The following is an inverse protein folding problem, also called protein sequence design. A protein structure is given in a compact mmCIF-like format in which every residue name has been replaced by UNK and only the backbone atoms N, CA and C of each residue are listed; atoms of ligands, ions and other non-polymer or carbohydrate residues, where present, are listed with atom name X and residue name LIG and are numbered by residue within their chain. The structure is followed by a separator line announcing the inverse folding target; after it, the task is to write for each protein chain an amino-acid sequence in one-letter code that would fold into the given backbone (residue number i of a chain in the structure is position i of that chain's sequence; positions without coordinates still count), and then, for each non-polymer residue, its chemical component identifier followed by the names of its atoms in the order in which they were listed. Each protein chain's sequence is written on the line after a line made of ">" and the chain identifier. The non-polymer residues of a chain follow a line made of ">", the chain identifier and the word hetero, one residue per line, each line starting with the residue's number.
data_IF_753115507089
#
_entry.id   IF_753115507089
#
_cell.length_a   1.000
_cell.length_b   1.000
_cell.length_c   1.000
_cell.angle_alpha   90.00
_cell.angle_beta   90.00
_cell.angle_gamma   90.00
#
_symmetry.space_group_name_H-M   'P 1'
#
loop_
_entity.id
_entity.type
_entity.pdbx_description
1 polymer ?
#
# COMPACT_ATOMS: atom_id res chain seq x y z
N UNK A 1 23.84 -7.87 -41.88
CA UNK A 1 24.27 -6.94 -41.17
C UNK A 1 23.40 -5.59 -41.86
N UNK A 2 22.89 -5.52 -42.92
CA UNK A 2 22.72 -4.53 -43.49
C UNK A 2 20.73 -4.00 -42.78
N UNK A 3 20.27 -4.79 -42.18
CA UNK A 3 19.08 -5.08 -41.66
C UNK A 3 19.01 -4.52 -40.48
N UNK A 4 20.05 -5.06 -39.46
CA UNK A 4 20.33 -4.62 -38.13
C UNK A 4 20.64 -2.95 -37.66
N UNK A 5 21.44 -2.49 -38.82
CA UNK A 5 22.06 -1.29 -38.46
C UNK A 5 20.20 -0.64 -39.15
N UNK A 6 19.94 -0.68 -40.21
CA UNK A 6 18.17 -0.06 -40.01
C UNK A 6 17.12 -0.10 -39.30
N UNK A 7 17.56 -1.56 -38.26
CA UNK A 7 16.38 -1.50 -36.86
C UNK A 7 16.92 -0.65 -35.59
N UNK A 8 18.53 -0.20 -35.89
CA UNK A 8 19.03 0.10 -35.18
C UNK A 8 19.03 1.96 -35.28
N UNK A 9 18.61 2.51 -36.44
CA UNK A 9 18.72 3.97 -37.03
C UNK A 9 17.36 3.82 -37.28
N UNK A 10 16.27 3.25 -36.49
CA UNK A 10 14.97 3.85 -36.54
C UNK A 10 14.87 5.12 -35.73
N UNK A 11 13.96 6.23 -36.01
CA UNK A 11 13.84 7.38 -35.27
C UNK A 11 12.35 7.42 -34.82
N UNK A 12 12.30 7.79 -33.80
CA UNK A 12 10.74 7.99 -32.96
C UNK A 12 11.03 8.75 -31.69
N UNK A 13 9.75 9.47 -31.32
CA UNK A 13 9.62 10.43 -29.91
C UNK A 13 9.35 10.12 -28.69
N UNK A 14 9.71 10.50 -27.77
CA UNK A 14 9.58 10.29 -26.16
C UNK A 14 7.82 9.75 -26.02
N UNK A 15 6.84 10.33 -26.21
CA UNK A 15 5.67 9.50 -26.64
C UNK A 15 5.20 8.47 -26.94
N UNK A 16 5.81 8.14 -28.41
CA UNK A 16 5.83 6.93 -28.87
C UNK A 16 6.30 5.83 -28.43
N UNK A 17 7.72 6.33 -27.98
CA UNK A 17 8.24 4.91 -27.12
C UNK A 17 7.45 4.89 -25.68
N UNK A 18 7.01 5.87 -25.24
CA UNK A 18 5.79 5.24 -23.92
C UNK A 18 4.68 4.46 -24.26
N UNK A 19 4.21 5.19 -25.61
CA UNK A 19 3.05 4.07 -25.64
C UNK A 19 3.29 2.11 -25.93
N UNK A 20 4.58 2.34 -26.28
CA UNK A 20 5.63 1.77 -27.27
C UNK A 20 5.47 -0.10 -25.35
N UNK A 21 6.63 1.17 -24.76
CA UNK A 21 6.40 0.68 -23.35
C UNK A 21 4.90 0.19 -22.31
N UNK A 22 4.00 1.23 -22.76
CA UNK A 22 2.57 0.85 -22.14
C UNK A 22 2.14 -0.43 -22.72
N UNK A 23 2.41 -0.71 -23.94
CA UNK A 23 2.04 -1.86 -24.50
C UNK A 23 2.52 -3.02 -24.06
N UNK A 24 3.83 -3.13 -23.51
CA UNK A 24 4.03 -3.94 -23.40
C UNK A 24 3.75 -4.36 -21.20
N UNK A 25 3.29 -3.07 -20.83
CA UNK A 25 2.68 -3.57 -19.29
C UNK A 25 1.99 -3.36 -19.68
N UNK A 26 1.09 -3.65 -20.82
CA UNK A 26 -0.41 -4.10 -20.65
C UNK A 26 -0.16 -5.36 -21.67
N UNK A 27 0.44 -6.17 -21.09
CA UNK A 27 0.54 -8.02 -21.83
C UNK A 27 0.53 -7.66 -23.50
N UNK A 28 1.20 -6.80 -24.03
CA UNK A 28 1.16 -7.10 -25.34
C UNK A 28 -0.20 -6.50 -26.15
N UNK A 29 -1.06 -5.54 -25.44
CA UNK A 29 -2.19 -4.74 -26.07
C UNK A 29 -2.20 -3.30 -26.15
N UNK A 30 -2.57 -2.56 -27.13
CA UNK A 30 -1.77 -1.09 -27.02
C UNK A 30 -3.23 -0.58 -26.40
N UNK A 31 -2.65 0.93 -25.55
CA UNK A 31 -3.39 1.15 -24.71
C UNK A 31 -4.19 1.94 -25.17
N UNK A 32 -3.82 2.87 -26.16
CA UNK A 32 -4.48 3.76 -27.00
C UNK A 32 -5.41 3.22 -28.28
N UNK A 33 -5.37 1.58 -28.73
CA UNK A 33 -5.76 0.82 -29.80
C UNK A 33 -6.60 0.09 -29.32
N UNK A 34 -6.65 -0.50 -28.14
CA UNK A 34 -6.81 -1.49 -27.88
C UNK A 34 -6.52 -3.21 -28.11
N UNK A 35 -5.74 -2.83 -29.59
CA UNK A 35 -5.69 -3.82 -30.08
C UNK A 35 -4.11 -5.13 -29.30
N UNK A 36 -4.27 -6.07 -29.71
CA UNK A 36 -3.41 -6.87 -29.58
C UNK A 36 -2.09 -6.82 -30.74
N UNK A 37 -1.05 -6.34 -30.15
CA UNK A 37 0.14 -5.85 -31.03
C UNK A 37 0.61 -7.21 -30.86
N UNK A 38 1.38 -7.47 -29.66
CA UNK A 38 2.02 -8.63 -29.25
C UNK A 38 1.63 -9.95 -28.56
N UNK A 39 1.84 -11.14 -28.50
CA UNK A 39 1.16 -12.10 -27.56
C UNK A 39 2.11 -11.77 -26.08
N UNK A 40 1.04 -12.43 -24.96
CA UNK A 40 1.77 -11.92 -24.34
C UNK A 40 2.70 -12.94 -23.52
N UNK A 41 2.72 -14.17 -24.22
CA UNK A 41 4.07 -14.86 -23.95
C UNK A 41 5.59 -14.47 -24.15
N UNK A 42 5.62 -13.56 -25.46
CA UNK A 42 6.47 -12.75 -25.93
C UNK A 42 6.58 -11.26 -25.04
N UNK A 43 5.56 -10.76 -24.72
CA UNK A 43 6.27 -9.58 -23.83
C UNK A 43 6.52 -10.21 -22.56
N UNK A 44 6.11 -11.17 -21.85
CA UNK A 44 6.48 -11.44 -20.45
C UNK A 44 8.09 -11.88 -20.37
N UNK A 45 8.41 -13.20 -21.63
CA UNK A 45 9.85 -13.11 -22.21
C UNK A 45 10.76 -12.02 -22.19
N UNK A 46 10.23 -10.94 -23.12
CA UNK A 46 11.01 -10.00 -23.55
C UNK A 46 11.04 -8.99 -21.76
N UNK A 47 10.24 -8.90 -21.33
CA UNK A 47 10.42 -8.08 -19.34
C UNK A 47 11.18 -8.56 -18.88
N UNK A 48 11.17 -10.12 -18.86
CA UNK A 48 12.04 -10.98 -18.11
C UNK A 48 13.69 -10.94 -18.36
N UNK A 49 14.38 -10.50 -19.82
CA UNK A 49 15.43 -10.38 -20.27
C UNK A 49 15.69 -8.49 -19.99
N UNK A 50 14.43 -8.01 -20.10
CA UNK A 50 14.66 -6.52 -20.12
C UNK A 50 14.87 -6.27 -18.24
N UNK A 51 14.51 -6.92 -17.60
CA UNK A 51 14.81 -6.85 -15.94
C UNK A 51 16.31 -6.82 -16.46
N UNK A 52 16.98 -8.53 -16.40
CA UNK A 52 18.17 -8.88 -16.37
C UNK A 52 19.28 -8.54 -17.49
N UNK A 53 18.82 -7.82 -18.28
CA UNK A 53 19.88 -7.58 -19.34
C UNK A 53 19.56 -6.33 -19.93
N UNK A 54 18.73 -5.44 -19.84
CA UNK A 54 18.40 -4.28 -20.15
C UNK A 54 19.56 -3.18 -20.19
N UNK A 55 20.36 -2.59 -18.82
CA UNK A 55 20.88 -1.42 -18.92
C UNK A 55 22.53 -1.71 -18.80
N UNK A 56 22.73 -2.67 -20.23
CA UNK A 56 24.40 -3.24 -20.33
C UNK A 56 24.99 -3.48 -19.13
N UNK A 57 26.22 -3.26 -18.83
CA UNK A 57 26.48 -3.90 -17.30
C UNK A 57 26.16 -3.29 -16.11
N UNK A 58 25.03 -2.50 -16.29
CA UNK A 58 24.60 -2.18 -14.82
C UNK A 58 23.31 -2.68 -14.88
N UNK A 59 22.66 -3.97 -15.38
CA UNK A 59 21.46 -4.38 -15.40
C UNK A 59 21.12 -4.94 -13.97
N UNK A 60 22.18 -5.82 -13.46
CA UNK A 60 22.16 -6.11 -11.95
C UNK A 60 21.89 -5.08 -10.92
N UNK A 61 22.66 -4.16 -11.08
CA UNK A 61 22.70 -2.89 -9.90
C UNK A 61 21.10 -2.29 -10.49
N UNK A 62 20.80 -2.16 -11.31
CA UNK A 62 19.54 -1.77 -11.97
C UNK A 62 18.21 -2.25 -11.24
N UNK A 63 18.26 -3.90 -11.40
CA UNK A 63 17.53 -4.49 -11.02
C UNK A 63 17.25 -4.78 -9.53
N UNK A 64 18.59 -5.07 -8.65
CA UNK A 64 18.55 -4.44 -7.10
C UNK A 64 18.27 -3.18 -6.84
N UNK A 65 18.23 -2.04 -7.53
CA UNK A 65 17.88 -0.80 -6.48
C UNK A 65 16.92 -0.47 -7.12
N UNK A 66 16.17 -0.10 -8.70
CA UNK A 66 15.23 0.18 -9.49
C UNK A 66 13.74 -0.94 -9.35
N UNK A 67 14.55 -2.55 -9.89
CA UNK A 67 13.70 -3.50 -9.98
C UNK A 67 12.18 -2.95 -11.16
N UNK A 68 12.90 -2.30 -11.67
CA UNK A 68 12.33 -2.39 -13.12
C UNK A 68 12.59 -2.65 -14.09
N UNK A 69 12.04 -3.48 -15.06
CA UNK A 69 12.13 -3.92 -16.51
C UNK A 69 12.43 -2.61 -17.49
N UNK A 70 13.54 -2.33 -17.70
CA UNK A 70 14.02 -1.17 -18.55
C UNK A 70 15.40 -1.42 -19.53
N UNK A 71 15.06 -0.70 -20.66
CA UNK A 71 16.20 -0.72 -22.03
C UNK A 71 16.48 0.35 -21.82
N UNK A 72 18.02 0.91 -21.97
CA UNK A 72 18.71 1.90 -22.72
C UNK A 72 19.09 1.94 -24.08
N UNK A 73 19.23 3.05 -23.91
CA UNK A 73 19.53 3.06 -26.02
C UNK A 73 20.84 4.07 -26.24
N UNK A 74 21.94 3.74 -26.83
CA UNK A 74 23.02 5.08 -26.92
C UNK A 74 22.46 6.40 -27.05
N UNK A 75 21.20 6.57 -28.19
CA UNK A 75 21.08 8.03 -28.31
C UNK A 75 20.52 8.63 -27.05
N UNK A 76 20.79 8.13 -25.69
CA UNK A 76 20.15 8.40 -24.55
C UNK A 76 18.87 8.25 -23.86
N UNK A 77 17.91 7.53 -24.72
CA UNK A 77 16.85 6.93 -24.96
C UNK A 77 16.73 5.97 -23.52
N UNK A 78 15.53 5.96 -22.80
CA UNK A 78 15.59 4.93 -21.88
C UNK A 78 13.89 4.80 -21.61
N UNK A 79 13.57 3.75 -21.88
CA UNK A 79 12.55 2.53 -21.85
C UNK A 79 12.38 2.17 -20.16
N UNK A 80 11.08 2.36 -19.13
CA UNK A 80 10.92 1.61 -17.85
C UNK A 80 9.31 0.98 -18.11
N UNK A 81 9.05 -0.47 -17.74
CA UNK A 81 7.86 -0.90 -18.14
C UNK A 81 7.61 -1.22 -16.75
N UNK A 82 6.50 -0.70 -16.30
CA UNK A 82 6.10 -1.09 -14.83
C UNK A 82 4.79 -2.11 -14.92
N UNK A 83 4.75 -3.33 -14.89
CA UNK A 83 4.06 -4.49 -15.35
C UNK A 83 2.65 -3.83 -15.02
N UNK A 84 1.29 -3.62 -15.82
CA UNK A 84 0.25 -3.74 -15.44
C UNK A 84 -0.06 -2.18 -14.54
N UNK A 85 0.61 -1.55 -14.37
CA UNK A 85 0.46 0.00 -14.52
C UNK A 85 0.40 0.69 -15.53
N UNK A 86 2.10 0.85 -16.10
CA UNK A 86 2.28 1.97 -17.04
C UNK A 86 3.80 2.13 -18.06
N UNK A 87 4.02 2.34 -18.93
CA UNK A 87 5.35 2.33 -19.98
C UNK A 87 5.99 3.95 -19.70
N UNK A 88 7.10 4.14 -19.15
CA UNK A 88 7.65 5.64 -19.38
C UNK A 88 9.00 5.53 -20.24
N UNK A 89 9.25 6.74 -20.96
CA UNK A 89 10.23 6.82 -21.81
C UNK A 89 10.53 8.32 -21.34
N UNK A 90 11.91 8.08 -21.44
CA UNK A 90 12.73 9.40 -20.69
C UNK A 90 14.16 9.76 -22.24
N UNK A 91 14.32 10.57 -22.37
CA UNK A 91 15.41 11.05 -23.13
C UNK A 91 16.23 11.90 -22.85
N UNK A 92 17.44 11.54 -22.78
CA UNK A 92 18.90 12.71 -21.98
C UNK A 92 20.01 12.36 -22.81
N UNK A 93 19.97 13.22 -23.78
CA UNK A 93 21.74 12.24 -24.54
C UNK A 93 23.16 12.27 -23.82
N UNK A 94 23.40 12.80 -22.32
CA UNK A 94 24.35 12.59 -22.25
C UNK A 94 24.23 11.33 -21.20
N UNK A 95 25.22 10.64 -21.63
CA UNK A 95 25.58 9.28 -21.01
C UNK A 95 26.57 8.98 -20.16
N UNK A 96 26.40 7.83 -19.21
CA UNK A 96 27.40 7.67 -17.89
C UNK A 96 28.57 6.61 -18.74
N UNK A 97 29.48 6.37 -18.09
CA UNK A 97 30.71 5.48 -17.97
C UNK A 97 30.30 4.29 -18.92
N UNK A 98 29.22 3.73 -18.60
CA UNK A 98 28.10 2.31 -19.13
C UNK A 98 27.56 2.33 -20.23
N UNK A 99 27.43 3.65 -20.84
CA UNK A 99 26.34 3.92 -21.85
C UNK A 99 24.86 4.16 -21.14
N UNK A 100 24.73 4.32 -20.58
CA UNK A 100 23.24 4.77 -20.04
C UNK A 100 23.08 5.78 -19.94
N UNK A 101 21.86 6.66 -20.07
CA UNK A 101 21.39 7.93 -20.06
C UNK A 101 21.31 8.42 -18.23
N UNK A 102 22.45 9.45 -17.90
CA UNK A 102 22.81 10.05 -16.63
C UNK A 102 21.30 10.67 -16.05
N UNK A 103 20.58 11.29 -16.74
CA UNK A 103 19.40 11.78 -16.14
C UNK A 103 18.44 10.43 -16.02
N UNK A 104 18.22 9.93 -17.42
CA UNK A 104 17.38 8.33 -16.88
C UNK A 104 17.24 7.60 -16.04
N UNK A 105 18.62 6.90 -15.66
CA UNK A 105 19.08 6.69 -14.40
C UNK A 105 18.84 7.01 -13.19
N UNK A 106 19.25 8.05 -12.73
CA UNK A 106 18.84 9.05 -11.49
C UNK A 106 17.26 9.56 -11.13
N UNK A 107 16.26 9.93 -12.34
CA UNK A 107 14.88 9.30 -12.07
C UNK A 107 14.58 8.31 -11.92
N UNK A 108 14.75 7.17 -12.58
CA UNK A 108 14.18 5.95 -11.96
C UNK A 108 14.70 5.48 -10.26
N UNK A 109 15.76 5.75 -10.30
CA UNK A 109 15.65 5.76 -8.73
C UNK A 109 15.21 6.58 -7.94
N UNK A 110 14.87 7.55 -8.15
CA UNK A 110 14.22 9.01 -7.38
C UNK A 110 12.48 8.24 -7.68
N UNK A 111 12.32 7.84 -8.53
CA UNK A 111 11.19 7.50 -8.97
C UNK A 111 10.82 6.27 -8.13
N UNK A 112 11.29 4.95 -7.75
CA UNK A 112 10.66 4.34 -6.40
C UNK A 112 11.56 4.18 -5.38
N UNK A 113 12.09 5.25 -4.84
CA UNK A 113 12.62 5.66 -3.73
C UNK A 113 11.06 6.58 -3.17
N UNK A 114 10.31 7.10 -4.29
CA UNK A 114 9.20 7.79 -3.75
C UNK A 114 7.73 7.02 -4.03
N UNK A 115 7.60 5.82 -4.78
CA UNK A 115 6.11 5.34 -5.43
C UNK A 115 6.94 3.45 -4.86
N UNK A 116 6.10 3.23 -4.61
CA UNK A 116 5.91 1.37 -4.32
C UNK A 116 5.85 0.63 -5.71
N UNK A 117 6.33 1.16 -6.80
CA UNK A 117 6.86 0.26 -7.75
C UNK A 117 7.91 -0.46 -7.90
N UNK A 118 8.48 -0.70 -6.98
CA UNK A 118 10.18 -2.12 -7.10
C UNK A 118 8.87 -3.19 -7.36
N UNK A 119 9.43 -4.17 -8.21
CA UNK A 119 9.12 -5.58 -8.66
C UNK A 119 8.59 -6.32 -7.23
N UNK A 120 10.12 -5.82 -6.38
CA UNK A 120 9.62 -6.55 -4.66
C UNK A 120 8.96 -5.71 -3.55
N UNK A 121 8.58 -4.71 -3.73
CA UNK A 121 7.55 -3.63 -2.73
C UNK A 121 6.62 -4.57 -2.52
N UNK A 122 6.45 -4.29 -0.92
CA UNK A 122 5.29 -4.46 -0.64
C UNK A 122 3.85 -3.79 -0.94
N UNK A 123 2.75 -4.07 -1.71
CA UNK A 123 1.81 -3.51 -1.64
C UNK A 123 0.62 -3.44 -0.52
N UNK A 124 0.99 -4.30 0.72
CA UNK A 124 0.35 -4.71 1.67
C UNK A 124 0.83 -3.92 2.94
N UNK A 125 2.37 -4.19 3.07
CA UNK A 125 3.37 -3.58 4.21
C UNK A 125 3.95 -2.94 3.48
N UNK A 126 3.72 -1.65 3.54
CA UNK A 126 4.77 -0.60 2.92
C UNK A 126 4.85 0.62 4.35
N UNK A 127 6.03 -0.46 5.16
CA UNK A 127 6.47 0.10 6.33
C UNK A 127 7.61 1.52 5.76
N UNK A 128 7.16 1.79 4.18
CA UNK A 128 8.00 2.86 3.80
C UNK A 128 6.93 4.26 3.11
N UNK A 129 7.73 5.61 3.75
CA UNK A 129 6.36 6.63 3.36
C UNK A 129 6.65 6.81 1.59
N UNK A 130 6.47 5.82 1.32
CA UNK A 130 6.31 5.40 -0.51
C UNK A 130 4.51 5.98 -0.92
N UNK A 131 4.72 6.36 -2.05
CA UNK A 131 3.21 6.29 -2.17
C UNK A 131 2.92 5.59 -3.41
N UNK A 132 1.48 4.90 -2.79
CA UNK A 132 0.96 3.84 -4.36
C UNK A 132 0.21 4.90 -4.87
N UNK A 133 0.04 5.14 -5.97
CA UNK A 133 -0.96 5.93 -7.29
C UNK A 133 -1.96 5.13 -7.42
N UNK A 134 -2.14 3.88 -7.09
CA UNK A 134 -3.29 2.65 -7.52
C UNK A 134 -4.30 2.74 -6.58
N UNK A 135 -3.80 3.59 -5.14
CA UNK A 135 -4.65 3.53 -4.03
C UNK A 135 -5.33 4.68 -3.88
N UNK A 136 -6.54 5.24 -3.86
CA UNK A 136 -7.09 6.62 -3.79
C UNK A 136 -7.44 6.87 -2.22
N UNK A 137 -5.74 8.19 -1.85
CA UNK A 137 -6.17 8.06 -0.55
C UNK A 137 -7.05 8.04 0.44
N UNK A 138 -8.15 7.98 0.12
CA UNK A 138 -9.41 8.26 0.94
C UNK A 138 -10.34 6.98 1.17
N UNK A 139 -10.16 6.19 -0.02
CA UNK A 139 -10.88 5.23 -0.27
C UNK A 139 -10.22 3.90 0.83
N UNK A 140 -9.17 3.56 1.11
CA UNK A 140 -8.53 2.35 1.76
C UNK A 140 -8.52 2.39 2.87
N UNK A 141 -8.47 3.88 3.32
CA UNK A 141 -8.72 3.97 5.33
C UNK A 141 -10.11 3.41 5.72
N UNK A 142 -11.17 4.30 4.96
CA UNK A 142 -12.28 4.21 5.39
C UNK A 142 -12.75 2.47 4.97
N UNK A 143 -12.08 1.90 3.63
CA UNK A 143 -12.58 0.53 3.66
C UNK A 143 -12.12 -0.25 4.41
N UNK A 144 -10.85 0.32 4.85
CA UNK A 144 -10.39 -0.91 6.01
C UNK A 144 -10.89 -0.48 7.20
N UNK A 145 -10.90 0.29 7.27
CA UNK A 145 -11.94 0.11 8.85
C UNK A 145 -13.56 -0.21 8.76
N UNK A 146 -13.99 0.17 7.79
CA UNK A 146 -15.30 -0.25 7.61
C UNK A 146 -15.18 -2.25 7.77
N UNK A 147 -14.04 -2.58 7.13
CA UNK A 147 -14.50 -4.07 6.65
C UNK A 147 -13.52 -4.82 8.24
N UNK A 148 -12.77 -3.85 8.73
CA UNK A 148 -12.35 -4.13 10.12
C UNK A 148 -13.81 -4.21 11.24
N UNK A 149 -14.79 -3.53 11.18
CA UNK A 149 -15.90 -3.20 11.94
C UNK A 149 -16.91 -4.86 11.32
N UNK A 150 -17.04 -4.62 10.22
CA UNK A 150 -17.66 -5.98 9.53
C UNK A 150 -16.58 -7.17 10.47
N UNK A 151 -16.14 -7.23 10.50
CA UNK A 151 -15.13 -8.27 10.71
C UNK A 151 -15.62 -8.71 12.29
N UNK A 152 -15.67 -7.30 13.47
CA UNK A 152 -16.06 -7.49 14.40
C UNK A 152 -17.56 -7.16 15.15
N UNK A 153 -18.36 -7.26 14.03
CA UNK A 153 -19.77 -7.61 13.86
C UNK A 153 -19.49 -9.47 13.78
N UNK A 154 -19.00 -10.17 12.87
CA UNK A 154 -19.43 -11.48 12.76
C UNK A 154 -18.23 -12.38 13.92
N UNK A 155 -17.64 -11.91 14.36
CA UNK A 155 -16.73 -12.50 15.87
C UNK A 155 -15.30 -12.84 14.83
N UNK A 156 -15.09 -12.44 14.14
CA UNK A 156 -13.77 -12.92 13.44
C UNK A 156 -12.45 -11.90 13.74
N UNK A 157 -12.02 -12.54 14.93
CA UNK A 157 -10.54 -12.07 15.16
C UNK A 157 -9.46 -12.06 14.58
N UNK A 158 -8.92 -12.83 13.49
CA UNK A 158 -8.13 -13.31 12.79
C UNK A 158 -8.07 -12.44 11.32
N UNK A 159 -9.15 -11.66 10.96
CA UNK A 159 -9.66 -10.81 10.42
C UNK A 159 -9.40 -9.57 10.81
N UNK A 160 -9.89 -9.08 12.03
CA UNK A 160 -9.48 -8.08 12.83
C UNK A 160 -7.91 -7.73 13.11
N UNK A 161 -7.15 -8.54 13.62
CA UNK A 161 -5.85 -8.97 13.53
C UNK A 161 -5.15 -8.59 12.25
N UNK A 162 -4.93 -8.69 11.09
CA UNK A 162 -4.70 -8.86 10.10
C UNK A 162 -5.55 -6.72 9.37
N UNK A 163 -6.00 -6.50 9.51
CA UNK A 163 -6.63 -5.02 9.07
C UNK A 163 -5.84 -3.76 10.50
N UNK A 164 -5.64 -4.56 11.65
CA UNK A 164 -4.35 -3.54 12.34
C UNK A 164 -3.28 -3.82 12.26
N UNK A 165 -2.69 -5.12 11.97
CA UNK A 165 -1.66 -5.17 10.94
C UNK A 165 -1.08 -4.56 9.88
N UNK A 166 -2.61 -4.16 8.66
CA UNK A 166 -2.32 -3.46 7.75
C UNK A 166 -2.20 -1.90 8.10
N UNK A 167 -2.24 -1.71 9.12
CA UNK A 167 -2.11 -0.14 9.76
C UNK A 167 -3.07 0.86 9.89
N UNK A 168 -4.15 -0.24 10.11
CA UNK A 168 -6.06 0.51 10.46
C UNK A 168 -5.62 0.67 11.71
N UNK A 169 -6.40 1.87 12.34
CA UNK A 169 -6.18 2.32 13.30
C UNK A 169 -7.39 1.63 14.06
N UNK A 170 -6.81 1.05 16.16
CA UNK A 170 -7.66 0.14 16.24
C UNK A 170 -9.70 1.38 17.17
N UNK A 171 -8.79 2.65 17.08
CA UNK A 171 -9.72 3.66 17.37
C UNK A 171 -10.40 4.43 16.41
N UNK A 172 -10.36 4.18 15.30
CA UNK A 172 -10.80 4.63 13.72
C UNK A 172 -12.44 4.74 14.04
N UNK A 173 -12.90 5.84 13.17
CA UNK A 173 -14.17 5.52 13.83
C UNK A 173 -14.90 6.04 11.99
N UNK A 174 -16.16 5.35 11.82
CA UNK A 174 -16.94 4.98 10.71
C UNK A 174 -17.54 6.45 10.58
N UNK A 175 -18.38 6.64 9.80
CA UNK A 175 -19.15 7.66 9.61
C UNK A 175 -20.25 8.05 10.43
N UNK A 176 -20.32 6.98 11.32
CA UNK A 176 -21.45 7.48 12.65
C UNK A 176 -20.62 7.65 13.66
N UNK A 177 -19.28 8.18 13.38
CA UNK A 177 -18.47 8.45 14.57
C UNK A 177 -18.22 7.12 15.55
N UNK A 178 -18.59 5.80 15.39
CA UNK A 178 -18.73 4.78 16.36
C UNK A 178 -17.23 3.81 15.82
N UNK A 179 -16.84 3.63 16.92
CA UNK A 179 -15.31 2.65 16.65
C UNK A 179 -15.98 1.59 16.70
N UNK A 180 -14.42 0.39 16.47
CA UNK A 180 -14.90 -1.42 16.47
C UNK A 180 -15.27 -1.48 17.80
N UNK A 181 -15.32 -1.04 19.20
CA UNK A 181 -15.41 -1.04 20.25
C UNK A 181 -17.64 -1.14 20.12
N UNK A 182 -17.71 -0.18 19.64
CA UNK A 182 -19.28 0.07 19.50
C UNK A 182 -20.24 -0.87 18.64
N UNK A 183 -19.13 -1.48 17.62
CA UNK A 183 -19.66 -2.49 17.27
C UNK A 183 -19.80 -3.81 17.50
N UNK A 184 -18.56 -4.31 18.13
CA UNK A 184 -18.39 -5.56 18.72
C UNK A 184 -19.16 -5.31 20.19
N UNK A 185 -19.66 -4.48 21.01
CA UNK A 185 -20.47 -4.61 22.14
C UNK A 185 -22.06 -4.62 22.00
N UNK A 186 -22.41 -3.62 20.49
CA UNK A 186 -23.75 -3.95 20.21
C UNK A 186 -24.33 -5.30 19.71
N UNK A 187 -23.44 -6.09 19.54
CA UNK A 187 -23.41 -7.47 18.46
C UNK A 187 -23.06 -8.51 19.47
N UNK A 188 -22.75 -8.04 20.63
CA UNK A 188 -22.27 -9.26 21.91
C UNK A 188 -21.30 -10.17 21.58
N UNK A 189 -20.39 -9.52 20.97
CA UNK A 189 -19.12 -10.06 20.57
C UNK A 189 -18.06 -10.04 21.29
N UNK A 190 -18.32 -10.88 22.87
CA UNK A 190 -17.46 -10.77 24.25
C UNK A 190 -15.88 -10.72 24.03
N UNK A 191 -15.55 -11.97 22.90
CA UNK A 191 -14.19 -12.42 22.50
C UNK A 191 -13.75 -11.19 21.71
N UNK A 192 -14.34 -10.69 20.66
CA UNK A 192 -13.48 -9.63 19.64
C UNK A 192 -13.43 -8.49 21.11
N UNK A 193 -14.45 -8.36 21.68
CA UNK A 193 -14.34 -7.15 22.90
C UNK A 193 -13.10 -7.39 24.19
N UNK A 194 -13.06 -8.48 24.42
CA UNK A 194 -11.58 -8.92 25.08
C UNK A 194 -10.26 -8.47 24.38
N UNK A 195 -10.08 -8.64 23.04
CA UNK A 195 -9.37 -8.76 21.93
C UNK A 195 -8.76 -7.62 22.00
N UNK A 196 -9.97 -6.52 21.27
CA UNK A 196 -10.02 -5.09 21.53
C UNK A 196 -9.80 -4.29 22.53
N UNK A 197 -9.94 -4.78 23.84
CA UNK A 197 -9.38 -4.27 24.93
C UNK A 197 -7.75 -4.19 25.55
N UNK A 198 -7.60 -4.85 25.31
CA UNK A 198 -6.22 -5.24 25.52
C UNK A 198 -5.20 -4.81 24.78
N UNK A 199 -5.56 -4.31 23.49
CA UNK A 199 -4.68 -3.42 22.44
C UNK A 199 -5.24 -1.95 22.86
N UNK A 200 -6.22 -1.76 23.08
CA UNK A 200 -6.79 -0.48 23.87
C UNK A 200 -6.38 0.33 24.05
N UNK A 201 -5.27 1.79 23.87
CA UNK A 201 -4.84 2.92 24.55
C UNK A 201 -5.76 4.18 25.30
N UNK A 202 -6.65 3.90 24.47
CA UNK A 202 -7.50 5.30 24.45
C UNK A 202 -8.64 5.17 25.88
N UNK A 203 -9.36 5.54 26.46
CA UNK A 203 -10.46 5.56 26.95
C UNK A 203 -11.72 4.96 26.62
N UNK A 204 -12.11 3.95 27.40
CA UNK A 204 -13.28 2.46 26.46
C UNK A 204 -14.58 2.90 26.52
N UNK A 205 -14.68 4.77 26.88
CA UNK A 205 -16.17 4.80 26.68
C UNK A 205 -16.04 6.04 25.78
N UNK A 206 -15.45 5.69 24.41
CA UNK A 206 -15.12 6.86 23.07
C UNK A 206 -16.91 6.97 22.91
N UNK A 207 -17.58 8.23 22.53
CA UNK A 207 -18.62 8.53 22.51
C UNK A 207 -18.95 8.13 20.94
N UNK A 208 -20.25 7.80 20.21
CA UNK A 208 -20.61 8.00 18.90
C UNK A 208 -21.13 9.55 18.79
N UNK A 209 -22.16 9.45 17.10
CA UNK A 209 -22.43 10.49 16.85
C UNK A 209 -23.70 10.76 17.95
N UNK A 210 -24.43 10.11 18.21
CA UNK A 210 -25.80 10.01 19.24
C UNK A 210 -25.39 10.19 20.61
N UNK A 211 -24.03 10.46 21.06
CA UNK A 211 -23.75 10.56 22.28
C UNK A 211 -23.80 9.24 23.35
N UNK A 212 -24.17 8.15 22.38
CA UNK A 212 -23.98 6.85 23.31
C UNK A 212 -22.18 6.05 23.05
N UNK A 213 -22.25 5.82 24.29
CA UNK A 213 -20.99 4.73 24.56
C UNK A 213 -21.19 3.31 24.44
N UNK A 214 -20.26 2.64 23.77
CA UNK A 214 -20.20 0.97 23.38
C UNK A 214 -20.76 0.36 24.51
N UNK A 215 -20.66 0.98 25.78
CA UNK A 215 -21.31 0.28 27.02
C UNK A 215 -22.84 0.99 26.91
N UNK A 216 -23.63 1.56 26.71
CA UNK A 216 -25.12 1.96 26.17
C UNK A 216 -25.11 1.07 25.24
N UNK A 217 -24.78 0.93 23.81
CA UNK A 217 -25.08 -0.09 22.90
C UNK A 217 -25.36 -1.55 23.07
N UNK A 218 -24.44 -2.06 24.33
CA UNK A 218 -24.39 -3.25 24.85
C UNK A 218 -25.50 -3.43 25.69
N UNK A 219 -26.04 -2.53 26.65
CA UNK A 219 -27.21 -2.27 27.19
C UNK A 219 -27.99 -2.47 26.40
N UNK A 220 -28.37 -1.69 25.53
CA UNK A 220 -29.96 -1.10 24.74
C UNK A 220 -29.81 -2.69 24.11
N UNK A 221 -28.91 -3.45 23.45
CA UNK A 221 -29.58 -4.82 22.76
C UNK A 221 -29.75 -6.02 23.79
N UNK A 222 -28.63 -6.19 25.51
CA UNK A 222 -28.87 -6.60 26.83
C UNK A 222 -27.91 -7.49 26.72
N UNK A 223 -26.45 -7.06 26.18
CA UNK A 223 -25.43 -8.18 26.04
C UNK A 223 -25.12 -8.26 27.40
N UNK A 224 -25.41 -8.93 28.65
CA UNK A 224 -24.64 -8.62 29.77
C UNK A 224 -23.29 -9.02 30.18
N UNK A 225 -22.51 -10.10 29.56
CA UNK A 225 -21.11 -10.18 29.47
C UNK A 225 -20.53 -9.17 28.78
N UNK A 226 -20.75 -8.24 27.38
CA UNK A 226 -20.07 -7.31 27.66
C UNK A 226 -20.33 -5.98 28.55
N UNK A 227 -21.10 -6.04 28.92
CA UNK A 227 -21.11 -4.84 29.45
C UNK A 227 -20.49 -5.28 30.95
N UNK A 228 -20.29 -6.29 31.56
CA UNK A 228 -19.39 -6.64 32.52
C UNK A 228 -17.68 -6.28 32.13
N UNK A 229 -17.37 -6.72 30.78
CA UNK A 229 -16.44 -6.80 30.47
C UNK A 229 -15.98 -5.30 29.81
N UNK A 230 -16.40 -4.40 29.73
CA UNK A 230 -16.67 -3.22 29.20
C UNK A 230 -16.32 -2.44 30.99
N UNK A 231 -17.23 -2.83 32.05
CA UNK A 231 -17.31 -2.19 33.11
C UNK A 231 -16.13 -2.56 34.21
N UNK A 232 -15.31 -3.46 33.80
CA UNK A 232 -14.26 -3.90 34.28
C UNK A 232 -13.18 -3.17 33.33
N UNK A 233 -13.11 -2.91 32.23
CA UNK A 233 -12.22 -2.13 31.09
C UNK A 233 -12.17 -0.70 31.77
N UNK A 234 -13.30 0.25 31.69
CA UNK A 234 -13.16 1.33 32.36
C UNK A 234 -12.78 1.68 33.81
N UNK A 235 -12.79 0.73 34.70
CA UNK A 235 -12.78 0.59 36.50
C UNK A 235 -10.84 0.76 36.65
N UNK A 236 -10.84 -0.22 35.27
CA UNK A 236 -8.91 -0.28 35.07
C UNK A 236 -8.80 0.73 34.75
N UNK A 237 -9.20 1.98 33.95
CA UNK A 237 -8.80 2.60 32.89
C UNK A 237 -8.66 3.98 34.27
N UNK A 238 -9.52 4.22 34.87
CA UNK A 238 -9.94 5.30 35.60
C UNK A 238 -8.74 4.49 36.65
N UNK A 239 -8.72 3.93 37.31
CA UNK A 239 -7.58 3.37 38.65
C UNK A 239 -6.02 3.80 37.90
N UNK A 240 -5.67 3.44 36.85
CA UNK A 240 -4.41 3.70 36.34
C UNK A 240 -4.13 5.04 36.06
N UNK A 241 -5.23 5.94 35.92
CA UNK A 241 -5.34 7.21 35.60
C UNK A 241 -5.52 8.04 36.37
N UNK A 242 -5.49 7.79 37.57
CA UNK A 242 -5.56 8.22 39.42
C UNK A 242 -4.31 8.45 39.60
N UNK A 243 -3.63 7.03 39.07
CA UNK A 243 -1.98 6.39 39.70
C UNK A 243 -1.19 7.27 39.18
N UNK A 244 -1.26 7.58 37.67
CA UNK A 244 -0.22 8.45 36.95
C UNK A 244 -0.64 9.69 37.37
N UNK A 245 -1.69 10.45 38.17
CA UNK A 245 -2.00 11.83 38.68
C UNK A 245 -1.46 11.94 39.82
N UNK A 246 -1.09 11.07 40.69
CA UNK A 246 -0.45 11.21 42.17
C UNK A 246 0.60 10.75 42.03
N UNK A 247 1.24 11.56 41.60
CA UNK A 247 3.42 11.49 42.20
C UNK A 247 4.10 11.30 43.07
N UNK A 248 3.01 11.26 44.45
CA UNK A 248 3.63 11.41 46.04
C UNK A 248 3.67 9.96 46.90
N UNK A 249 4.13 8.74 45.83
CA UNK A 249 3.76 8.28 47.06
C UNK A 249 5.10 7.06 46.72
N UNK A 250 6.40 7.05 45.77
CA UNK A 250 7.50 6.84 45.44
C UNK A 250 8.90 6.87 46.07
N UNK A 251 8.89 7.72 47.25
CA UNK A 251 10.10 7.81 47.88
C UNK A 251 10.01 8.25 49.36
N UNK A 252 9.80 6.80 49.79
CA UNK A 252 10.16 6.79 51.22
C UNK A 252 10.78 5.18 51.43
#
# INVERSE_FOLDING_TARGET
>A
MDLYFQLCSIETNVDTLAVMAATLANGGVSPLSEERVVCNRAVRDTLSLMYSCGMYDYSGQFAFKVGLPAKSGVSGDMIIVVPNVMGICLFSPPLDQLGNTVRGVKFAEQFVEKFNFHNYDSLVYSETHKIDPRKKIGEVKHESVSNMMYAATTGDISSIQRYLLLGAGIAERDYDDRTVLHVAAAHGNENVLKFLLQRWKESPDPLDRYGRTPLDDAREFGHSTCMEILERALEKYITKTQEKNNPITSQS
#
